data_IF_959552831701
#
_entry.id   IF_959552831701
#
_cell.length_a   1.000
_cell.length_b   1.000
_cell.length_c   1.000
_cell.angle_alpha   90.00
_cell.angle_beta   90.00
_cell.angle_gamma   90.00
#
_symmetry.space_group_name_H-M   'P 1'
#
loop_
_entity.id
_entity.type
_entity.pdbx_description
1 polymer ?
#
# COMPACT_ATOMS: atom_id res chain seq x y z
N UNK A 1 5.54 17.07 -12.99
CA UNK A 1 5.20 16.50 -11.83
C UNK A 1 4.27 14.85 -12.27
N UNK A 2 3.74 14.65 -13.24
CA UNK A 2 3.36 13.26 -13.81
C UNK A 2 4.27 12.16 -13.69
N UNK A 3 5.59 12.70 -14.17
CA UNK A 3 6.73 10.97 -13.87
C UNK A 3 7.15 10.89 -12.81
N UNK A 4 6.86 11.62 -11.59
CA UNK A 4 7.26 10.99 -10.04
C UNK A 4 6.02 10.52 -9.86
N UNK A 5 5.02 10.82 -9.85
CA UNK A 5 3.68 10.52 -9.16
C UNK A 5 3.30 8.97 -10.00
N UNK A 6 3.57 8.62 -11.27
CA UNK A 6 3.21 7.67 -11.95
C UNK A 6 4.49 6.47 -11.00
N UNK A 7 5.72 7.01 -10.87
CA UNK A 7 6.56 6.10 -10.67
C UNK A 7 6.11 6.02 -8.92
N UNK A 8 6.18 6.77 -7.92
CA UNK A 8 6.31 6.22 -6.82
C UNK A 8 4.41 5.66 -6.56
N UNK A 9 3.72 6.00 -7.28
CA UNK A 9 1.98 5.24 -7.16
C UNK A 9 2.61 3.77 -7.71
N UNK A 10 3.34 3.12 -8.69
CA UNK A 10 3.70 2.18 -9.25
C UNK A 10 4.86 1.33 -8.20
N UNK A 11 5.66 1.94 -7.75
CA UNK A 11 6.41 1.67 -6.61
C UNK A 11 5.55 1.31 -5.10
N UNK A 12 4.74 1.95 -4.79
CA UNK A 12 3.88 2.19 -3.86
C UNK A 12 2.67 0.49 -4.15
N UNK A 13 2.45 0.03 -5.24
CA UNK A 13 1.56 -0.72 -5.41
C UNK A 13 2.87 -2.09 -5.30
N UNK A 14 3.63 -2.14 -5.92
CA UNK A 14 4.78 -3.57 -5.61
C UNK A 14 5.14 -3.36 -4.00
N UNK A 15 5.24 -2.26 -3.15
CA UNK A 15 5.75 -2.61 -1.87
C UNK A 15 4.67 -3.00 -1.05
N UNK A 16 3.13 -2.41 -1.57
CA UNK A 16 2.25 -3.06 -0.77
C UNK A 16 1.55 -4.75 -1.27
N UNK A 17 2.46 -4.97 -1.95
CA UNK A 17 2.22 -6.33 -2.95
C UNK A 17 3.13 -7.85 -2.11
N UNK A 18 4.53 -6.87 -1.79
CA UNK A 18 5.43 -7.51 -1.44
C UNK A 18 5.84 -7.59 0.12
N UNK A 19 4.67 -6.40 0.93
CA UNK A 19 4.79 -6.61 2.41
C UNK A 19 3.56 -7.20 2.49
N UNK A 20 2.37 -7.04 1.71
CA UNK A 20 1.51 -8.13 2.05
C UNK A 20 1.66 -9.80 1.85
N UNK A 21 2.63 -10.36 1.64
CA UNK A 21 3.32 -11.79 1.36
C UNK A 21 4.44 -11.78 2.40
N UNK A 22 4.94 -10.84 3.18
CA UNK A 22 5.87 -10.98 3.75
C UNK A 22 5.75 -11.35 5.42
N UNK A 23 6.42 -12.62 5.98
CA UNK A 23 6.27 -12.91 7.26
C UNK A 23 5.96 -12.39 8.28
N UNK A 24 7.13 -11.50 8.43
CA UNK A 24 6.50 -10.35 9.78
C UNK A 24 5.87 -9.18 9.83
N UNK A 25 5.13 -9.47 8.13
CA UNK A 25 3.55 -8.41 8.44
C UNK A 25 2.77 -8.74 8.89
N UNK A 26 2.07 -8.16 9.39
CA UNK A 26 0.70 -8.60 10.01
C UNK A 26 -0.82 -8.25 9.03
N UNK A 27 -0.25 -6.68 8.79
CA UNK A 27 -1.20 -5.87 7.94
C UNK A 27 -0.91 -5.03 6.71
N UNK A 28 -1.71 -4.59 5.82
CA UNK A 28 -0.94 -3.99 4.99
C UNK A 28 -2.16 -2.77 4.78
N UNK A 29 -2.00 -1.43 4.90
CA UNK A 29 -3.23 -0.57 4.95
C UNK A 29 -2.64 0.37 3.18
N UNK A 30 -3.52 -0.95 2.68
CA UNK A 30 -3.28 0.27 0.90
C UNK A 30 -4.58 0.13 0.02
N UNK A 31 -5.31 1.96 -0.09
CA UNK A 31 -5.92 1.43 -0.80
C UNK A 31 -5.85 0.55 -2.22
N UNK A 32 -4.90 0.93 -3.00
CA UNK A 32 -4.79 0.40 -4.44
C UNK A 32 -5.02 -0.98 -3.86
N UNK A 33 -4.69 -2.07 -2.55
CA UNK A 33 -5.40 -3.66 -2.45
C UNK A 33 -6.54 -3.87 -2.30
N UNK A 34 -6.90 -5.07 -3.20
CA UNK A 34 -8.23 -5.53 -3.20
C UNK A 34 -9.05 -5.74 -1.73
N UNK A 35 -8.40 -6.25 -0.80
CA UNK A 35 -8.38 -6.62 0.95
C UNK A 35 -8.72 -5.13 1.86
N UNK A 36 -8.34 -3.71 0.95
CA UNK A 36 -8.30 -2.94 1.97
C UNK A 36 -10.03 -2.18 1.84
N UNK A 37 -10.59 -2.25 3.04
CA UNK A 37 -11.97 -1.65 3.37
C UNK A 37 -12.83 -0.79 2.34
N UNK A 38 -11.62 0.36 2.14
CA UNK A 38 -12.04 1.72 1.32
C UNK A 38 -11.62 1.53 -0.37
N UNK A 39 -11.16 -0.24 -1.15
CA UNK A 39 -10.68 -0.17 -1.98
C UNK A 39 -11.46 0.27 -2.98
N UNK A 40 -12.88 -0.32 -3.18
CA UNK A 40 -13.78 0.52 -4.10
C UNK A 40 -14.15 1.61 -4.44
N UNK A 41 -14.24 2.16 -2.88
CA UNK A 41 -14.67 3.69 -3.00
C UNK A 41 -13.76 4.62 -3.35
N UNK A 42 -11.81 4.13 -3.47
CA UNK A 42 -11.06 4.93 -3.32
C UNK A 42 -10.76 4.97 -5.14
N UNK A 43 -10.76 3.71 -5.59
CA UNK A 43 -10.88 3.35 -7.01
C UNK A 43 -11.96 3.83 -8.02
N UNK A 44 -13.26 4.39 -7.47
CA UNK A 44 -14.13 5.32 -8.13
C UNK A 44 -13.61 6.47 -8.09
N UNK A 45 -12.71 7.13 -7.54
CA UNK A 45 -12.38 8.51 -7.44
C UNK A 45 -10.57 8.47 -7.40
N UNK A 46 -9.81 7.61 -7.63
CA UNK A 46 -8.67 8.22 -8.16
C UNK A 46 -8.37 6.95 -9.45
N UNK A 47 -7.46 7.83 -10.30
CA UNK A 47 -6.56 6.73 -11.22
C UNK A 47 -5.89 5.64 -10.54
N UNK A 48 -5.26 5.29 -9.63
CA UNK A 48 -4.40 4.34 -8.65
C UNK A 48 -4.50 4.03 -7.25
N UNK A 49 -3.95 3.51 -6.79
CA UNK A 49 -3.87 3.05 -5.35
C UNK A 49 -3.11 4.62 -4.55
N UNK A 50 -2.72 5.24 -5.18
CA UNK A 50 -1.64 6.84 -4.80
C UNK A 50 -0.56 6.11 -3.93
N UNK A 51 0.46 6.64 -3.62
CA UNK A 51 2.18 7.17 -3.34
C UNK A 51 2.19 6.37 -1.48
N UNK A 52 1.08 6.25 -0.72
CA UNK A 52 0.99 5.79 0.59
C UNK A 52 0.48 5.14 0.83
N UNK A 53 1.40 4.17 1.66
CA UNK A 53 1.08 2.72 2.51
C UNK A 53 1.80 3.20 3.84
N UNK A 54 0.86 2.19 4.71
CA UNK A 54 1.35 1.93 6.12
C UNK A 54 1.05 0.34 6.17
N UNK A 55 1.96 -0.24 7.05
CA UNK A 55 1.76 -1.88 7.46
C UNK A 55 2.12 -1.57 9.21
N UNK A 56 1.58 -2.92 9.72
CA UNK A 56 1.68 -3.39 11.13
C UNK A 56 3.00 -5.03 11.49
N UNK A 57 3.62 -4.77 11.67
CA UNK A 57 4.78 -5.97 11.93
C UNK A 57 3.69 -6.89 13.29
N UNK A 58 3.32 -5.73 14.21
CA UNK A 58 2.67 -6.29 15.21
C UNK A 58 3.83 -6.19 16.47
N UNK A 59 4.59 -6.00 16.58
CA UNK A 59 6.16 -6.00 17.08
C UNK A 59 6.83 -4.95 17.35
N UNK A 60 7.18 -4.08 18.11
CA UNK A 60 7.81 -2.23 17.90
C UNK A 60 8.63 -2.61 17.92
N UNK A 61 10.04 -3.76 18.48
CA UNK A 61 11.43 -3.75 18.01
C UNK A 61 11.40 -3.96 16.37
N UNK A 62 10.43 -5.15 15.93
CA UNK A 62 10.63 -5.21 14.23
C UNK A 62 10.40 -3.54 13.58
N UNK A 63 9.78 -2.81 14.12
CA UNK A 63 9.19 -1.90 13.61
C UNK A 63 9.97 -0.34 13.67
N UNK A 64 10.99 -0.16 14.61
CA UNK A 64 11.97 0.49 14.64
C UNK A 64 12.73 0.58 13.22
#
# INVERSE_FOLDING_TARGET
>A
MALRMERSAYNCARLAAYLAAHPLVKKVNYAGLPSHPGHELHMRQASDGGCLLSFETGNVEASK
#
